data_IF_281633985803
#
_entry.id   IF_281633985803
#
_cell.length_a   1.000
_cell.length_b   1.000
_cell.length_c   1.000
_cell.angle_alpha   90.00
_cell.angle_beta   90.00
_cell.angle_gamma   90.00
#
_symmetry.space_group_name_H-M   'P 1'
#
loop_
_entity.id
_entity.type
_entity.pdbx_description
1 polymer ?
#
# COMPACT_ATOMS: atom_id res chain seq x y z
N UNK A 1 42.26 -37.95 3.85
CA UNK A 1 41.52 -38.30 4.65
C UNK A 1 41.25 -37.60 5.47
N UNK A 2 41.80 -36.45 6.51
CA UNK A 2 41.18 -35.54 7.28
C UNK A 2 40.90 -34.37 5.96
N UNK A 3 41.80 -34.02 5.61
CA UNK A 3 41.57 -32.72 4.67
C UNK A 3 39.89 -33.33 3.90
N UNK A 4 39.84 -34.08 3.27
CA UNK A 4 39.24 -34.38 2.27
C UNK A 4 37.64 -34.68 2.97
N UNK A 5 37.75 -35.11 4.32
CA UNK A 5 36.46 -35.02 4.75
C UNK A 5 36.01 -33.72 5.45
N UNK A 6 37.04 -32.59 5.79
CA UNK A 6 36.57 -31.29 5.71
C UNK A 6 35.83 -30.78 4.42
N UNK A 7 36.54 -30.68 3.72
CA UNK A 7 36.32 -30.38 2.41
C UNK A 7 34.93 -30.90 2.10
N UNK A 8 34.27 -32.43 2.41
CA UNK A 8 32.91 -32.70 1.90
C UNK A 8 32.25 -31.77 2.54
N UNK A 9 32.29 -32.14 3.97
CA UNK A 9 31.63 -31.33 5.17
C UNK A 9 31.40 -29.66 4.18
N UNK A 10 31.88 -29.08 4.40
CA UNK A 10 31.87 -27.62 3.82
C UNK A 10 31.27 -27.45 2.38
N UNK A 11 31.50 -28.28 1.73
CA UNK A 11 30.71 -28.88 0.33
C UNK A 11 29.00 -29.27 0.91
N UNK A 12 28.58 -29.74 1.34
CA UNK A 12 27.56 -30.15 2.14
C UNK A 12 26.62 -29.20 2.61
N UNK A 13 27.60 -28.75 3.74
CA UNK A 13 27.01 -27.47 4.31
C UNK A 13 27.20 -25.85 3.46
N UNK A 14 27.82 -26.13 2.52
CA UNK A 14 27.86 -24.79 1.63
C UNK A 14 26.80 -25.20 0.18
N UNK A 15 25.90 -26.54 0.39
CA UNK A 15 24.91 -26.81 -0.57
C UNK A 15 23.73 -26.93 0.26
N UNK A 16 23.71 -27.36 0.88
CA UNK A 16 22.84 -26.74 2.07
C UNK A 16 22.49 -25.58 1.90
N UNK A 17 23.07 -24.59 2.75
CA UNK A 17 22.99 -23.32 2.38
C UNK A 17 22.52 -22.68 1.23
N UNK A 18 22.93 -22.81 0.39
CA UNK A 18 22.63 -22.78 -1.13
C UNK A 18 21.41 -23.29 -1.44
N UNK A 19 21.01 -24.18 -1.07
CA UNK A 19 19.65 -24.73 -0.99
C UNK A 19 18.70 -23.70 -0.10
N UNK A 20 18.80 -23.33 1.01
CA UNK A 20 18.26 -22.78 1.94
C UNK A 20 17.67 -21.17 1.42
N UNK A 21 18.40 -20.56 0.41
CA UNK A 21 18.48 -19.44 -0.33
C UNK A 21 17.51 -19.84 -1.18
N UNK A 22 16.89 -20.84 -1.71
CA UNK A 22 15.81 -21.20 -2.74
C UNK A 22 14.81 -21.53 -2.17
N UNK A 23 14.46 -21.71 -0.85
CA UNK A 23 13.56 -21.74 -0.05
C UNK A 23 12.87 -20.24 0.45
N UNK A 24 12.12 -19.92 -0.78
CA UNK A 24 11.17 -18.74 -0.07
C UNK A 24 10.47 -19.11 1.19
N UNK A 25 11.13 -18.19 2.11
CA UNK A 25 10.29 -18.29 3.49
C UNK A 25 9.03 -17.70 3.62
N UNK A 26 8.10 -18.18 4.30
CA UNK A 26 6.86 -18.09 4.56
C UNK A 26 6.25 -16.53 4.72
N UNK A 27 7.17 -15.83 5.99
CA UNK A 27 7.28 -13.91 4.96
C UNK A 27 7.11 -13.62 4.22
N UNK A 28 8.16 -13.79 3.46
CA UNK A 28 9.09 -13.46 2.13
C UNK A 28 7.59 -13.59 1.15
N UNK A 29 6.81 -14.33 1.46
CA UNK A 29 5.82 -14.74 0.48
C UNK A 29 4.61 -13.68 0.60
N UNK A 30 4.63 -13.65 2.05
CA UNK A 30 3.35 -13.01 2.79
C UNK A 30 3.68 -11.82 2.43
N UNK A 31 4.61 -11.01 2.47
CA UNK A 31 5.09 -9.53 2.41
C UNK A 31 4.83 -9.17 0.91
N UNK A 32 5.63 -10.47 0.09
CA UNK A 32 5.24 -10.10 -1.84
C UNK A 32 3.57 -9.71 -1.97
N UNK A 33 2.74 -10.97 -1.60
CA UNK A 33 1.40 -11.26 -1.38
C UNK A 33 0.98 -9.42 -0.91
N UNK A 34 1.00 -8.95 -0.37
CA UNK A 34 0.45 -7.40 0.50
C UNK A 34 1.04 -6.70 -0.54
N UNK A 35 2.26 -6.54 -1.08
CA UNK A 35 2.65 -5.62 -1.72
C UNK A 35 2.17 -5.35 -2.94
N UNK A 36 1.84 -6.82 -3.83
CA UNK A 36 1.39 -6.43 -5.11
C UNK A 36 -0.15 -6.41 -4.71
N UNK A 37 -1.00 -6.78 -4.34
CA UNK A 37 -2.33 -6.67 -3.75
C UNK A 37 -2.36 -4.92 -3.44
N UNK A 38 -1.46 -4.80 -2.45
CA UNK A 38 -1.46 -3.52 -2.48
C UNK A 38 -1.27 -2.27 -3.53
N UNK A 39 -0.32 -2.68 -4.77
CA UNK A 39 -0.05 -1.70 -6.08
C UNK A 39 -1.37 -2.14 -6.83
N UNK A 40 -1.92 -3.47 -6.80
CA UNK A 40 -2.60 -3.57 -7.83
C UNK A 40 -4.35 -2.47 -7.30
N UNK A 41 -4.35 -2.66 -6.09
CA UNK A 41 -5.71 -1.31 -5.46
C UNK A 41 -5.27 0.37 -6.33
N UNK A 42 -4.30 0.08 -5.66
CA UNK A 42 -3.70 1.38 -5.74
C UNK A 42 -3.45 2.36 -7.20
N UNK A 43 -2.87 0.99 -8.17
CA UNK A 43 -3.58 1.53 -9.74
C UNK A 43 -5.13 1.66 -10.06
N UNK A 44 -6.00 0.38 -9.35
CA UNK A 44 -7.67 0.92 -9.79
C UNK A 44 -7.91 1.80 -9.44
N UNK A 45 -7.34 2.56 -7.83
CA UNK A 45 -7.74 3.81 -7.52
C UNK A 45 -7.05 4.83 -8.11
N UNK A 46 -6.07 5.01 -8.92
CA UNK A 46 -5.88 6.16 -9.68
C UNK A 46 -6.50 5.86 -11.07
N UNK A 47 -6.81 4.50 -11.27
CA UNK A 47 -8.55 4.67 -12.59
C UNK A 47 -9.29 5.49 -12.42
N UNK A 48 -10.19 4.95 -11.19
CA UNK A 48 -11.18 5.46 -10.58
C UNK A 48 -11.13 7.14 -9.97
N UNK A 49 -10.05 7.48 -9.58
CA UNK A 49 -9.74 8.55 -9.84
C UNK A 49 -9.64 9.72 -10.98
N UNK A 50 -8.77 9.29 -11.63
CA UNK A 50 -8.89 9.94 -13.10
C UNK A 50 -10.43 9.94 -13.49
N UNK A 51 -11.20 9.16 -13.45
CA UNK A 51 -12.59 9.34 -14.18
C UNK A 51 -13.72 9.83 -12.92
N UNK A 52 -13.00 10.48 -12.02
CA UNK A 52 -13.90 11.26 -11.12
C UNK A 52 -14.95 12.68 -11.31
N UNK A 53 -14.27 13.06 -12.45
CA UNK A 53 -15.20 13.98 -13.03
C UNK A 53 -16.41 13.83 -14.01
N UNK A 54 -16.38 12.12 -14.56
CA UNK A 54 -17.17 11.83 -15.31
C UNK A 54 -18.30 11.11 -14.42
N UNK A 55 -18.17 10.76 -13.08
CA UNK A 55 -18.94 10.50 -12.37
C UNK A 55 -18.83 10.72 -11.04
N UNK A 56 -19.95 11.14 -9.97
CA UNK A 56 -19.58 10.95 -8.44
C UNK A 56 -19.26 10.30 -7.63
N UNK A 57 -19.64 8.95 -7.62
CA UNK A 57 -19.89 8.10 -6.94
C UNK A 57 -18.11 7.24 -7.20
N UNK A 58 -17.43 7.57 -8.00
CA UNK A 58 -15.79 6.58 -8.18
C UNK A 58 -15.03 7.71 -7.16
N UNK A 59 -15.22 9.26 -6.63
CA UNK A 59 -14.53 9.42 -5.79
C UNK A 59 -14.52 8.55 -4.44
N UNK A 60 -15.86 8.17 -4.10
CA UNK A 60 -15.94 7.27 -3.07
C UNK A 60 -14.54 6.69 -3.00
N UNK A 61 -15.04 5.04 -3.93
CA UNK A 61 -14.51 4.37 -4.65
C UNK A 61 -12.69 4.62 -4.47
N UNK A 62 -12.58 5.75 -5.31
CA UNK A 62 -11.11 6.15 -5.15
C UNK A 62 -10.40 6.50 -3.41
N UNK A 63 -11.39 7.08 -3.11
CA UNK A 63 -10.54 7.04 -1.30
C UNK A 63 -11.15 5.64 -0.53
N UNK A 64 -11.87 5.03 -0.78
CA UNK A 64 -11.56 3.49 -0.29
C UNK A 64 -10.80 2.62 -0.94
N UNK A 65 -10.47 2.83 -1.82
CA UNK A 65 -9.63 1.54 -2.51
C UNK A 65 -7.74 2.29 -2.23
N UNK A 66 -7.76 3.42 -2.17
CA UNK A 66 -6.20 3.95 -1.54
C UNK A 66 -6.06 3.67 -0.16
N UNK A 67 -7.25 3.60 0.45
CA UNK A 67 -7.02 3.43 1.86
C UNK A 67 -6.48 1.97 2.07
N UNK A 68 -7.43 1.08 1.66
CA UNK A 68 -7.46 -0.28 1.69
C UNK A 68 -5.85 -0.57 0.79
N UNK A 69 -5.52 0.24 0.29
CA UNK A 69 -3.82 -0.16 -0.75
C UNK A 69 -2.46 0.58 0.62
N UNK A 70 -3.12 1.64 1.03
CA UNK A 70 -1.99 2.15 1.82
C UNK A 70 -2.15 1.66 3.19
N UNK A 71 -3.56 0.60 4.51
CA UNK A 71 -3.22 -0.11 4.88
C UNK A 71 -2.49 -1.74 4.12
N UNK A 72 -2.54 -2.21 3.48
CA UNK A 72 -1.67 -3.38 3.07
C UNK A 72 -0.49 -2.92 2.53
N UNK A 73 -0.04 -1.86 2.57
CA UNK A 73 1.05 -1.44 2.22
C UNK A 73 2.00 -1.42 3.61
N UNK A 74 1.33 -0.62 4.42
CA UNK A 74 2.25 -0.24 5.57
C UNK A 74 2.11 -1.35 6.80
N UNK A 75 1.39 -2.46 6.40
CA UNK A 75 1.70 -3.92 7.15
C UNK A 75 2.18 -4.58 6.26
N UNK A 76 3.04 -4.41 4.79
CA UNK A 76 3.82 -4.90 4.18
C UNK A 76 5.08 -4.65 5.02
N UNK A 77 4.94 -3.13 4.70
CA UNK A 77 6.53 -2.30 5.29
C UNK A 77 6.72 -2.84 6.95
N UNK A 78 5.94 -2.86 7.57
CA UNK A 78 5.97 -3.02 8.74
C UNK A 78 6.46 -4.96 9.11
N UNK A 79 6.06 -5.88 8.81
CA UNK A 79 6.34 -7.26 8.69
C UNK A 79 7.75 -7.44 7.73
N UNK A 80 8.14 -5.95 7.05
CA UNK A 80 9.42 -6.43 6.51
C UNK A 80 10.23 -6.08 7.34
N UNK A 81 10.23 -4.90 7.90
CA UNK A 81 10.78 -4.11 8.83
C UNK A 81 11.43 -4.94 10.20
N UNK A 82 10.19 -5.68 10.91
CA UNK A 82 11.00 -6.53 12.11
C UNK A 82 11.01 -7.61 11.75
N UNK A 83 10.69 -8.52 10.01
CA UNK A 83 11.63 -9.54 9.96
C UNK A 83 12.91 -9.21 9.81
N UNK A 84 13.22 -8.27 8.51
CA UNK A 84 14.83 -7.42 8.96
C UNK A 84 15.42 -7.60 10.16
N UNK A 85 14.89 -6.90 10.77
CA UNK A 85 15.58 -6.53 12.41
C UNK A 85 15.70 -7.70 13.36
N UNK A 86 14.83 -8.86 12.97
CA UNK A 86 14.86 -10.27 13.90
C UNK A 86 16.22 -10.41 13.54
N UNK A 87 17.43 -11.08 14.90
CA UNK A 87 18.95 -11.12 14.99
C UNK A 87 19.54 -12.23 13.74
N UNK A 88 17.89 -13.86 14.14
CA UNK A 88 18.46 -14.53 13.18
C UNK A 88 18.67 -14.45 11.18
N UNK A 89 17.55 -13.09 11.30
CA UNK A 89 17.96 -12.67 9.76
C UNK A 89 18.68 -11.36 9.72
N UNK A 90 19.26 -10.59 10.67
CA UNK A 90 19.91 -9.71 10.47
C UNK A 90 21.84 -10.09 10.71
N UNK A 91 22.28 -11.48 11.07
CA UNK A 91 23.34 -11.78 10.83
C UNK A 91 23.15 -13.71 10.39
N UNK A 92 23.62 -13.34 9.01
CA UNK A 92 23.78 -14.27 8.14
C UNK A 92 24.76 -15.00 8.39
N UNK A 93 25.28 -16.73 9.05
CA UNK A 93 26.34 -17.22 9.06
C UNK A 93 27.17 -17.64 7.63
N UNK A 94 27.64 -17.06 7.13
CA UNK A 94 28.50 -17.44 5.71
C UNK A 94 29.45 -18.52 6.03
N UNK A 95 30.27 -19.28 4.69
CA UNK A 95 31.46 -20.41 5.06
C UNK A 95 31.95 -20.01 5.62
N UNK A 96 32.49 -18.67 5.70
CA UNK A 96 33.57 -18.09 6.81
C UNK A 96 33.37 -16.75 7.57
N UNK A 97 32.31 -16.48 8.75
CA UNK A 97 31.97 -16.07 10.01
C UNK A 97 30.63 -15.51 9.54
N UNK A 98 30.03 -14.44 10.11
CA UNK A 98 29.10 -13.71 10.54
C UNK A 98 28.88 -12.57 9.36
N UNK A 99 28.11 -12.07 8.58
CA UNK A 99 27.52 -10.83 8.16
C UNK A 99 26.56 -9.87 8.42
N UNK A 100 26.56 -9.37 8.97
CA UNK A 100 25.54 -8.06 8.99
C UNK A 100 24.78 -8.05 7.59
N UNK A 101 23.34 -8.20 7.36
CA UNK A 101 22.88 -7.97 6.15
C UNK A 101 22.09 -6.51 6.61
N UNK A 102 22.39 -5.94 5.37
CA UNK A 102 21.70 -4.43 5.77
C UNK A 102 20.52 -4.34 4.39
N UNK A 103 19.45 -3.64 5.18
CA UNK A 103 18.39 -3.35 4.16
C UNK A 103 19.02 -2.82 3.03
N UNK A 104 18.12 -3.59 1.54
CA UNK A 104 18.37 -2.81 0.53
C UNK A 104 17.73 -1.64 0.32
N UNK A 105 18.01 -0.65 -0.99
CA UNK A 105 16.97 0.45 -1.34
C UNK A 105 15.56 0.56 -1.50
N UNK A 106 15.09 -1.00 -2.47
CA UNK A 106 14.12 -1.20 -3.01
C UNK A 106 12.98 -1.08 -1.36
N UNK A 107 13.72 -1.57 -0.49
CA UNK A 107 12.33 -0.91 1.11
C UNK A 107 12.34 0.67 1.16
N UNK A 108 13.49 1.33 1.12
CA UNK A 108 13.06 2.47 0.70
C UNK A 108 12.51 3.22 -0.01
N UNK A 109 12.29 2.98 -1.29
CA UNK A 109 11.95 3.36 -1.94
C UNK A 109 10.23 3.19 -2.17
N UNK A 110 10.14 1.77 -1.38
CA UNK A 110 8.63 1.24 -1.07
C UNK A 110 7.97 2.09 0.24
N UNK A 111 8.84 2.41 0.96
CA UNK A 111 8.37 3.43 1.75
C UNK A 111 8.17 4.39 1.54
N UNK A 112 8.97 4.89 0.62
CA UNK A 112 8.87 6.53 0.03
C UNK A 112 7.45 6.88 -0.77
N UNK A 113 7.38 5.24 -1.32
CA UNK A 113 6.23 5.23 -2.25
C UNK A 113 4.58 5.42 -1.22
N UNK A 114 4.56 4.41 -0.33
CA UNK A 114 3.71 4.56 0.99
C UNK A 114 3.67 6.00 1.63
N UNK A 115 4.45 6.64 1.91
CA UNK A 115 3.99 7.96 2.21
C UNK A 115 3.60 9.15 1.28
N UNK A 116 3.99 8.87 -0.12
CA UNK A 116 3.53 9.37 -1.12
C UNK A 116 1.72 8.90 -1.33
N UNK A 117 1.68 7.78 -1.05
CA UNK A 117 0.11 7.39 -0.97
C UNK A 117 -0.55 7.83 0.20
N UNK A 118 0.00 7.80 1.38
CA UNK A 118 -0.74 9.14 2.35
C UNK A 118 -0.31 10.04 2.35
N UNK A 119 -0.12 10.79 1.43
CA UNK A 119 -0.17 12.28 1.02
C UNK A 119 -1.35 12.51 0.28
N UNK A 120 -1.47 11.48 -1.00
CA UNK A 120 -2.79 11.45 -1.61
C UNK A 120 -3.91 11.30 -1.49
N UNK A 121 -3.82 10.38 -0.17
CA UNK A 121 -5.15 10.05 0.89
C UNK A 121 -5.61 11.46 1.39
N UNK A 122 -4.94 12.14 1.81
CA UNK A 122 -5.34 13.35 3.12
C UNK A 122 -6.14 14.49 1.50
N UNK A 123 -5.29 14.31 0.19
CA UNK A 123 -6.05 15.00 -1.08
C UNK A 123 -7.40 14.58 -1.22
N UNK A 124 -7.18 13.33 -1.13
CA UNK A 124 -8.74 12.55 -1.50
C UNK A 124 -9.67 13.06 -0.84
N UNK A 125 -9.30 12.81 0.76
CA UNK A 125 -10.31 13.17 1.99
C UNK A 125 -10.91 14.34 1.72
N UNK A 126 -10.24 15.41 1.37
CA UNK A 126 -10.46 16.78 1.06
C UNK A 126 -11.42 17.10 0.14
N UNK A 127 -10.88 16.36 -1.23
CA UNK A 127 -11.37 16.45 -2.39
C UNK A 127 -12.88 15.99 -2.04
N UNK A 128 -13.15 14.75 -1.30
CA UNK A 128 -14.34 14.36 -1.30
C UNK A 128 -15.17 14.92 -0.14
N UNK A 129 -14.33 15.57 0.90
CA UNK A 129 -15.23 16.76 1.45
C UNK A 129 -15.86 17.29 1.16
N UNK A 130 -14.92 18.69 0.22
CA UNK A 130 -15.41 19.52 -0.42
C UNK A 130 -16.42 19.62 -1.37
N UNK A 131 -16.40 17.84 -2.16
CA UNK A 131 -17.44 17.43 -2.92
C UNK A 131 -18.86 17.44 -2.73
N UNK A 132 -18.76 16.97 -1.23
CA UNK A 132 -20.58 16.95 -0.14
C UNK A 132 -20.64 17.88 -0.13
N UNK A 133 -20.08 18.67 0.48
CA UNK A 133 -20.40 20.78 0.72
C UNK A 133 -20.83 21.43 -0.50
N UNK A 134 -20.40 21.28 -1.46
CA UNK A 134 -20.80 21.50 -2.70
C UNK A 134 -21.97 21.31 -2.91
N UNK A 135 -22.57 19.81 -2.94
CA UNK A 135 -23.41 19.04 -2.89
C UNK A 135 -24.88 19.65 -2.67
N UNK A 136 -24.21 19.50 -1.41
CA UNK A 136 -25.34 20.11 0.22
C UNK A 136 -25.93 21.59 -0.31
N UNK A 137 -24.91 22.66 -0.50
CA UNK A 137 -24.80 24.05 -0.98
C UNK A 137 -25.72 24.40 -2.36
N UNK A 138 -25.87 23.32 -3.19
CA UNK A 138 -26.27 23.59 -4.16
C UNK A 138 -28.35 22.74 -4.21
N UNK A 139 -28.09 21.35 -3.14
CA UNK A 139 -29.79 21.20 -3.05
C UNK A 139 -30.38 22.11 -2.25
N UNK A 140 -29.69 22.95 -1.28
CA UNK A 140 -30.18 24.03 -0.50
C UNK A 140 -30.65 25.17 -1.46
N UNK A 141 -30.10 25.78 -2.56
CA UNK A 141 -30.53 26.80 -3.27
C UNK A 141 -31.30 26.13 -4.45
N UNK A 142 -31.61 25.18 -4.64
CA UNK A 142 -32.61 24.58 -5.52
C UNK A 142 -34.20 24.89 -4.79
N UNK A 143 -33.72 23.81 -3.71
CA UNK A 143 -34.97 23.84 -2.75
C UNK A 143 -35.65 25.06 -2.74
N UNK A 144 -34.57 26.60 -1.77
CA UNK A 144 -35.38 27.80 -1.86
C UNK A 144 -35.91 28.16 -2.97
N UNK A 145 -35.27 28.09 -4.52
CA UNK A 145 -35.55 28.59 -5.51
C UNK A 145 -37.41 28.17 -6.40
N UNK A 146 -37.32 26.22 -5.39
CA UNK A 146 -38.99 25.82 -5.67
C UNK A 146 -39.51 26.71 -4.66
N UNK A 147 -39.70 26.39 -3.83
CA UNK A 147 -40.23 27.67 -2.49
C UNK A 147 -41.10 28.56 -3.04
N UNK A 148 -39.78 29.58 -3.67
CA UNK A 148 -39.97 30.88 -4.02
C UNK A 148 -40.62 30.93 -5.54
N UNK A 149 -40.42 30.02 -6.29
CA UNK A 149 -41.62 30.13 -7.32
C UNK A 149 -43.29 29.63 -6.88
N UNK A 150 -43.17 28.51 -5.89
CA UNK A 150 -44.79 28.62 -5.88
C UNK A 150 -45.29 29.67 -4.47
N UNK A 151 -44.70 30.26 -4.07
CA UNK A 151 -44.97 31.38 -3.28
C UNK A 151 -45.22 32.64 -4.88
N UNK A 152 -44.59 32.63 -5.74
CA UNK A 152 -45.15 33.82 -6.69
C UNK A 152 -46.49 33.16 -7.41
N UNK A 153 -46.32 31.69 -7.94
CA UNK A 153 -47.74 31.28 -7.94
C UNK A 153 -49.13 31.31 -7.69
N UNK A 154 -49.18 31.62 -6.29
CA UNK A 154 -50.16 31.58 -5.37
C UNK A 154 -50.85 32.89 -4.93
N UNK A 155 -50.05 34.00 -5.63
CA UNK A 155 -50.11 35.43 -4.79
C UNK A 155 -50.96 35.89 -6.89
N UNK A 156 -51.35 35.13 -7.90
CA UNK A 156 -51.44 35.29 -9.26
C UNK A 156 -52.77 34.47 -9.31
N UNK A 157 -53.63 34.18 -8.20
CA UNK A 157 -54.95 33.74 -7.90
C UNK A 157 -56.01 34.21 -7.41
#
# INVERSE_FOLDING_TARGET
>A
MVIENTLNNIDEDGAAGESEHHKFWAWHKAILFFIITSQFLAFLSICTGVCATCFPPTAFVFVISLFVALLCSLIADGVFFLAANRVDNRFVQGMVGTYEQRIGYAFYLHVMGTFCWMIAFICAITTTYKFINVRDSRGSKENLFTWQSQRAATHNV
#
